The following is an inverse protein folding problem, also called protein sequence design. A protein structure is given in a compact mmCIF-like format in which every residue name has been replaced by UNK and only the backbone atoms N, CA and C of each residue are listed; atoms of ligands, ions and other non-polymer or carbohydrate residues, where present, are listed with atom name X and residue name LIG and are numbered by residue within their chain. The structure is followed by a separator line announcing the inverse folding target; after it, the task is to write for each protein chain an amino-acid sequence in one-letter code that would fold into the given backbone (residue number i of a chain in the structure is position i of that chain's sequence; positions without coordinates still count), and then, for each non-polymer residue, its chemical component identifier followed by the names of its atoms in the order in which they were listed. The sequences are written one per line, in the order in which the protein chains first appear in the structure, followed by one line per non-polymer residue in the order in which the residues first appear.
data_IF_629741815946
#
_entry.id   IF_629741815946
#
_cell.length_a   1.000
_cell.length_b   1.000
_cell.length_c   1.000
_cell.angle_alpha   90.00
_cell.angle_beta   90.00
_cell.angle_gamma   90.00
#
_symmetry.space_group_name_H-M   'P 1'
#
loop_
_entity.id
_entity.type
_entity.pdbx_description
1 polymer ?
#
# COMPACT_ATOMS: atom_id res chain seq x y z
N UNK A 1 -13.25 16.40 -1.36
CA UNK A 1 -12.81 16.62 -1.40
C UNK A 1 -12.69 15.49 -1.36
N UNK A 2 -12.25 15.33 -0.94
CA UNK A 2 -12.29 14.33 -1.63
C UNK A 2 -10.80 13.94 -0.85
N UNK A 3 -10.99 12.05 -0.99
CA UNK A 3 -10.13 11.55 0.30
C UNK A 3 -9.13 10.72 -0.53
N UNK A 4 -9.24 11.51 -2.03
CA UNK A 4 -8.35 10.93 -2.93
C UNK A 4 -6.46 11.34 -2.70
N UNK A 5 -5.27 10.70 -3.12
CA UNK A 5 -4.37 10.90 -2.85
C UNK A 5 -3.63 10.33 -3.79
N UNK A 6 -2.78 10.72 -4.61
CA UNK A 6 -1.91 10.41 -5.75
C UNK A 6 -0.99 9.36 -5.46
N UNK A 7 -0.80 7.93 -5.69
CA UNK A 7 0.03 6.98 -5.79
C UNK A 7 1.01 6.68 -5.88
N UNK A 8 2.34 6.59 -5.21
CA UNK A 8 3.25 6.52 -6.62
C UNK A 8 4.85 5.81 -5.64
N UNK A 9 4.73 4.90 -6.22
CA UNK A 9 5.92 3.69 -6.03
C UNK A 9 7.65 3.98 -5.79
N UNK A 10 8.02 3.54 -4.80
CA UNK A 10 9.35 4.30 -4.20
C UNK A 10 10.26 3.20 -5.28
N UNK A 11 9.81 2.05 -5.52
CA UNK A 11 11.21 1.12 -6.37
C UNK A 11 9.73 0.46 -7.26
N UNK A 12 10.93 0.29 -8.81
CA UNK A 12 9.98 -0.43 -9.31
C UNK A 12 10.10 -1.89 -8.98
N UNK A 13 11.25 -2.22 -8.70
CA UNK A 13 11.36 -3.56 -8.12
C UNK A 13 9.65 -4.18 -7.33
N UNK A 14 8.84 -3.37 -6.87
CA UNK A 14 7.52 -3.55 -5.86
C UNK A 14 6.97 -4.07 -7.15
N UNK A 15 7.07 -3.62 -8.27
CA UNK A 15 5.82 -4.60 -9.39
C UNK A 15 6.57 -6.06 -10.03
N UNK A 16 8.01 -5.81 -10.33
CA UNK A 16 8.73 -6.85 -10.41
C UNK A 16 8.50 -8.27 -9.41
N UNK A 17 8.82 -8.06 -7.93
CA UNK A 17 8.20 -9.10 -6.95
C UNK A 17 6.40 -8.95 -6.88
N UNK A 18 5.92 -7.95 -7.38
CA UNK A 18 4.73 -8.71 -7.29
C UNK A 18 4.20 -9.78 -8.77
N UNK A 19 4.77 -9.66 -9.65
CA UNK A 19 4.73 -10.29 -10.69
C UNK A 19 5.22 -11.96 -10.16
N UNK A 20 6.23 -11.53 -9.96
CA UNK A 20 7.03 -12.79 -9.40
C UNK A 20 5.97 -13.82 -8.51
N UNK A 21 5.66 -13.09 -7.45
CA UNK A 21 4.52 -13.56 -6.86
C UNK A 21 3.05 -13.55 -7.03
N UNK A 22 3.06 -13.60 -8.18
CA UNK A 22 1.61 -13.69 -8.87
C UNK A 22 0.40 -13.10 -8.70
N UNK A 23 0.73 -11.85 -8.02
CA UNK A 23 -0.11 -10.95 -7.02
C UNK A 23 -0.37 -9.69 -7.57
N UNK A 24 0.34 -9.38 -9.06
CA UNK A 24 0.55 -8.13 -9.88
C UNK A 24 -1.01 -7.40 -10.24
N UNK A 25 -2.20 -8.22 -10.33
CA UNK A 25 -3.40 -7.92 -10.84
C UNK A 25 -3.94 -7.57 -9.36
N UNK A 26 -3.76 -8.50 -8.22
CA UNK A 26 -4.14 -7.62 -6.90
C UNK A 26 -3.85 -6.66 -6.53
N UNK A 27 -2.58 -6.47 -6.75
CA UNK A 27 -1.67 -5.35 -6.26
C UNK A 27 -2.06 -3.76 -6.98
N UNK A 28 -2.62 -3.99 -8.50
CA UNK A 28 -3.26 -3.05 -9.05
C UNK A 28 -4.24 -2.60 -8.68
N UNK A 29 -5.58 -3.43 -7.99
CA UNK A 29 -6.53 -3.07 -7.35
C UNK A 29 -6.37 -2.77 -6.34
N UNK A 30 -5.80 -3.16 -5.41
CA UNK A 30 -5.16 -2.42 -4.08
C UNK A 30 -4.51 -0.77 -4.47
N UNK A 31 -3.67 -0.73 -5.14
CA UNK A 31 -3.25 0.45 -5.89
C UNK A 31 -4.50 1.48 -5.67
N UNK A 32 -5.74 1.03 -6.82
CA UNK A 32 -6.50 1.59 -6.76
C UNK A 32 -7.40 1.94 -6.00
N UNK A 33 -7.79 1.18 -5.02
CA UNK A 33 -8.49 1.54 -3.77
C UNK A 33 -7.59 2.25 -3.19
N UNK A 34 -6.65 2.24 -2.97
CA UNK A 34 -5.95 3.60 -1.68
C UNK A 34 -5.91 4.47 -2.76
N UNK A 35 -5.58 4.80 -4.02
CA UNK A 35 -5.93 6.17 -4.64
C UNK A 35 -7.02 6.87 -4.29
N UNK A 36 -8.24 5.88 -4.33
CA UNK A 36 -9.62 6.50 -3.93
C UNK A 36 -9.82 6.98 -2.38
N UNK A 37 -9.63 5.65 -1.58
CA UNK A 37 -9.87 6.12 -0.21
C UNK A 37 -8.60 5.31 0.50
N UNK A 38 -7.62 5.56 1.02
CA UNK A 38 -7.13 4.25 2.29
C UNK A 38 -8.18 4.08 3.44
N UNK A 39 -9.15 4.26 3.49
CA UNK A 39 -9.94 3.57 4.36
C UNK A 39 -10.89 2.31 3.61
N UNK A 40 -10.62 2.61 2.29
CA UNK A 40 -11.65 1.22 1.50
C UNK A 40 -11.19 0.28 2.46
N UNK A 41 -12.84 -0.88 2.47
CA UNK A 41 -12.69 -1.93 3.31
C UNK A 41 -11.75 -3.24 3.16
N UNK A 42 -11.73 -3.05 1.68
CA UNK A 42 -11.12 -4.40 1.24
C UNK A 42 -9.24 -4.13 1.94
N UNK A 43 -9.09 -2.78 2.09
CA UNK A 43 -7.31 -2.30 2.59
C UNK A 43 -7.12 -3.28 3.91
N UNK A 44 -7.85 -3.31 4.50
CA UNK A 44 -7.31 -2.93 5.97
C UNK A 44 -6.65 -2.36 6.54
N UNK A 45 -6.68 -0.86 6.52
CA UNK A 45 -5.56 -0.24 6.40
C UNK A 45 -5.06 -0.31 7.68
N UNK A 46 -3.75 0.27 8.12
CA UNK A 46 -3.37 -0.02 9.54
C UNK A 46 -2.34 0.83 10.09
N UNK A 47 -2.04 1.95 10.96
CA UNK A 47 -1.35 2.36 11.24
C UNK A 47 0.21 1.64 12.18
N UNK A 48 0.95 1.44 11.82
CA UNK A 48 1.92 0.37 12.08
C UNK A 48 3.08 1.42 13.58
N UNK A 49 2.81 0.54 14.46
CA UNK A 49 3.79 0.53 15.43
C UNK A 49 5.55 0.65 15.42
N UNK A 50 5.77 1.56 15.77
CA UNK A 50 5.88 3.02 16.51
C UNK A 50 4.53 3.60 15.87
N UNK A 51 3.81 4.31 16.65
CA UNK A 51 2.97 5.12 15.60
C UNK A 51 3.78 6.13 14.54
N UNK A 52 4.44 6.86 15.37
CA UNK A 52 5.18 8.32 15.34
C UNK A 52 5.83 7.92 13.83
N UNK A 53 6.08 7.15 14.02
CA UNK A 53 7.06 6.47 11.80
C UNK A 53 5.60 6.93 10.64
N UNK A 54 4.63 6.75 11.32
CA UNK A 54 3.92 7.58 10.26
C UNK A 54 3.79 6.15 8.87
N UNK A 55 4.13 5.04 9.41
CA UNK A 55 3.60 4.02 8.40
C UNK A 55 2.77 3.12 8.85
N UNK A 56 2.11 2.74 7.56
CA UNK A 56 0.45 1.91 6.96
C UNK A 56 1.07 0.80 6.24
N UNK A 57 0.23 0.01 6.57
CA UNK A 57 0.08 -1.44 5.64
C UNK A 57 -1.35 -1.35 5.24
N UNK A 58 -1.51 -1.94 3.89
CA UNK A 58 -2.91 -2.38 3.93
C UNK A 58 -2.60 -3.55 2.73
N UNK A 59 -3.67 -4.14 2.49
CA UNK A 59 -4.07 -5.55 2.42
C UNK A 59 -3.85 -6.05 0.61
N UNK A 60 -3.10 -6.47 0.06
CA UNK A 60 -3.02 -6.75 -0.85
C UNK A 60 -3.84 -8.50 -1.32
N UNK A 61 -3.94 -9.37 -0.73
CA UNK A 61 -4.45 -10.03 -0.76
C UNK A 61 -4.22 -10.98 1.06
N UNK A 62 -4.75 -12.15 0.75
CA UNK A 62 -4.97 -12.49 2.37
C UNK A 62 -3.52 -13.46 2.79
N UNK A 63 -2.17 -12.92 2.16
CA UNK A 63 -1.03 -13.72 2.77
C UNK A 63 -0.04 -12.19 2.22
N UNK A 64 -0.14 -10.76 1.35
CA UNK A 64 0.82 -10.24 1.29
C UNK A 64 0.28 -9.13 2.03
N UNK A 65 0.58 -7.68 2.01
CA UNK A 65 0.44 -6.62 2.44
C UNK A 65 1.69 -5.49 1.92
N UNK A 66 0.98 -4.45 1.95
CA UNK A 66 1.73 -3.41 1.19
C UNK A 66 1.91 -2.53 2.54
N UNK A 67 3.45 -1.82 1.87
CA UNK A 67 3.66 -0.41 3.11
C UNK A 67 4.05 0.57 2.86
N UNK A 68 2.77 1.96 3.36
CA UNK A 68 3.05 3.28 2.83
C UNK A 68 3.41 4.28 4.03
N UNK A 69 3.84 5.54 3.24
CA UNK A 69 3.52 6.53 4.44
C UNK A 69 3.46 7.95 3.12
N UNK A 70 2.84 9.21 4.06
CA UNK A 70 2.45 10.01 3.35
C UNK A 70 3.99 10.51 2.87
N UNK A 71 4.24 11.21 1.84
CA UNK A 71 5.42 12.00 1.74
C UNK A 71 5.12 13.52 1.66
N UNK A 72 6.45 14.23 1.41
CA UNK A 72 5.98 15.71 2.12
C UNK A 72 5.14 16.52 0.44
N UNK A 73 4.90 15.75 -0.41
CA UNK A 73 3.89 16.32 -1.06
C UNK A 73 2.34 15.69 -1.28
N UNK A 74 2.28 14.99 -0.03
CA UNK A 74 0.84 14.89 0.56
C UNK A 74 0.65 13.40 -0.38
N UNK A 75 1.59 12.69 -1.43
CA UNK A 75 1.53 11.36 -2.10
C UNK A 75 1.52 10.14 -1.15
N UNK A 76 0.94 9.18 -1.30
CA UNK A 76 0.99 7.88 -0.62
C UNK A 76 2.56 7.59 -0.96
N UNK A 77 3.18 6.90 -0.60
CA UNK A 77 4.59 6.53 -1.03
C UNK A 77 4.52 5.05 -0.71
N UNK A 78 4.12 3.80 -1.82
CA UNK A 78 4.51 2.41 -1.06
C UNK A 78 5.92 1.99 -1.19
N UNK A 79 6.36 1.83 -0.60
CA UNK A 79 7.72 1.21 -0.48
C UNK A 79 8.09 -0.22 -0.10
N UNK A 80 7.50 -0.86 0.29
CA UNK A 80 7.15 -2.40 -0.12
C UNK A 80 6.13 -2.96 -0.15
N UNK A 81 6.46 -4.46 -0.28
CA UNK A 81 5.55 -5.34 -0.21
C UNK A 81 5.82 -6.78 0.76
N UNK A 82 5.06 -7.22 1.06
CA UNK A 82 5.35 -8.26 2.89
C UNK A 82 4.42 -9.40 2.64
N UNK A 83 4.77 -10.73 2.99
CA UNK A 83 4.38 -11.54 3.50
C UNK A 83 4.63 -12.08 5.24
N UNK A 84 5.09 -11.41 5.53
CA UNK A 84 5.15 -11.16 6.82
C UNK A 84 4.33 -10.74 7.98
N UNK A 85 3.65 -10.47 7.67
CA UNK A 85 2.56 -9.35 8.49
C UNK A 85 1.72 -10.75 9.49
N UNK A 86 0.99 -10.26 10.21
CA UNK A 86 0.34 -10.92 11.63
C UNK A 86 -0.61 -10.14 12.57
#
# INVERSE_FOLDING_TARGET
MENSHPVVLSFSDILIYAKDHNILSKLKKALEYLAMDIRHPSLKTELLNPKHDGIYSFRVDKKYRGLFFFNKKGEIEVFALTNHYR
#
